data_IF_381622642659
#
_entry.id   IF_381622642659
#
_cell.length_a   1.000
_cell.length_b   1.000
_cell.length_c   1.000
_cell.angle_alpha   90.00
_cell.angle_beta   90.00
_cell.angle_gamma   90.00
#
_symmetry.space_group_name_H-M   'P 1'
#
loop_
_entity.id
_entity.type
_entity.pdbx_description
1 polymer ?
#
# COMPACT_ATOMS: atom_id res chain seq x y z
N UNK A 1 -13.16 16.33 -10.92
CA UNK A 1 -11.92 15.52 -11.36
C UNK A 1 -12.40 14.22 -12.39
N UNK A 2 -11.30 14.22 -13.32
CA UNK A 2 -11.34 13.22 -14.23
C UNK A 2 -10.21 12.59 -14.53
N UNK A 3 -10.10 11.32 -14.83
CA UNK A 3 -8.85 10.33 -14.48
C UNK A 3 -8.98 9.57 -15.64
N UNK A 4 -7.55 9.43 -16.18
CA UNK A 4 -7.14 8.62 -17.38
C UNK A 4 -5.83 7.44 -17.32
N UNK A 5 -5.76 7.15 -18.16
CA UNK A 5 -5.35 5.58 -18.31
C UNK A 5 -4.26 6.16 -18.59
N UNK A 6 -2.97 5.59 -18.12
CA UNK A 6 -1.16 5.53 -18.27
C UNK A 6 -0.88 5.34 -19.69
N UNK A 7 -2.08 4.32 -20.05
CA UNK A 7 -1.53 3.45 -21.63
C UNK A 7 -2.06 4.08 -22.43
N UNK A 8 -3.14 5.45 -22.12
CA UNK A 8 -3.71 5.92 -23.48
C UNK A 8 -5.03 5.62 -23.80
N UNK A 9 -5.73 4.04 -23.39
CA UNK A 9 -7.25 4.85 -23.13
C UNK A 9 -8.19 5.83 -23.21
N UNK A 10 -9.23 5.80 -24.02
CA UNK A 10 -9.38 7.45 -24.33
C UNK A 10 -10.62 7.58 -23.50
N UNK A 11 -11.03 6.38 -22.48
CA UNK A 11 -11.78 7.26 -21.74
C UNK A 11 -11.82 7.74 -20.82
N UNK A 12 -12.45 8.80 -20.02
CA UNK A 12 -12.32 9.65 -18.89
C UNK A 12 -13.51 8.93 -18.03
N UNK A 13 -12.86 9.18 -17.11
CA UNK A 13 -13.52 8.36 -15.92
C UNK A 13 -14.09 9.13 -14.72
N UNK A 14 -14.71 8.83 -13.61
CA UNK A 14 -14.90 10.12 -12.65
C UNK A 14 -14.63 8.96 -11.52
N UNK A 15 -14.38 9.03 -10.37
CA UNK A 15 -13.38 8.58 -9.09
C UNK A 15 -14.28 7.58 -8.81
N UNK A 16 -15.57 7.65 -9.05
CA UNK A 16 -16.59 6.31 -8.18
C UNK A 16 -16.83 5.14 -9.08
N UNK A 17 -16.51 5.68 -10.66
CA UNK A 17 -16.50 4.64 -11.53
C UNK A 17 -15.06 3.85 -11.72
N UNK A 18 -13.89 4.10 -11.41
CA UNK A 18 -12.60 3.80 -10.93
C UNK A 18 -12.52 2.96 -10.17
N UNK A 19 -13.22 3.49 -9.08
CA UNK A 19 -13.34 2.66 -7.69
C UNK A 19 -13.38 1.44 -7.77
N UNK A 20 -14.46 0.96 -8.49
CA UNK A 20 -15.06 -0.18 -8.47
C UNK A 20 -14.03 -0.72 -9.74
N UNK A 21 -14.06 -0.23 -10.49
CA UNK A 21 -13.23 -0.76 -11.84
C UNK A 21 -11.81 -1.53 -11.43
N UNK A 22 -11.26 -0.45 -10.50
CA UNK A 22 -9.35 -0.59 -10.24
C UNK A 22 -8.75 -0.35 -11.23
N UNK A 23 -8.60 -1.27 -12.51
CA UNK A 23 -7.87 -1.16 -13.17
C UNK A 23 -7.96 -0.48 -14.93
N UNK A 24 -7.48 -0.04 -15.79
CA UNK A 24 -8.07 0.71 -16.92
C UNK A 24 -8.13 -0.84 -18.12
N UNK A 25 -9.63 -0.91 -19.08
CA UNK A 25 -8.80 -1.37 -19.95
C UNK A 25 -7.95 -2.02 -20.94
N UNK A 26 -7.02 -0.98 -21.03
CA UNK A 26 -6.39 -0.97 -21.52
C UNK A 26 -5.01 -1.68 -21.00
N UNK A 27 -5.35 -2.22 -19.74
CA UNK A 27 -4.17 -2.79 -19.33
C UNK A 27 -3.07 -1.22 -18.16
N UNK A 28 -3.63 -0.30 -18.23
CA UNK A 28 -3.18 0.88 -17.65
C UNK A 28 -3.56 1.42 -16.20
N UNK A 29 -2.88 2.28 -15.33
CA UNK A 29 -3.37 2.49 -14.36
C UNK A 29 -4.04 3.88 -14.21
N UNK A 30 -4.71 3.78 -13.15
CA UNK A 30 -5.65 5.25 -13.29
C UNK A 30 -4.57 5.80 -12.61
N UNK A 31 -4.96 7.50 -13.36
CA UNK A 31 -4.47 8.48 -12.69
C UNK A 31 -5.43 9.72 -12.98
N UNK A 32 -5.50 10.87 -12.45
CA UNK A 32 -5.92 12.40 -12.63
C UNK A 32 -5.70 12.49 -13.56
N UNK A 33 -6.26 14.08 -14.60
CA UNK A 33 -5.66 14.35 -15.63
C UNK A 33 -4.92 15.13 -15.40
N UNK A 34 -4.88 15.90 -14.09
CA UNK A 34 -3.77 17.00 -13.06
C UNK A 34 -3.98 16.84 -12.03
N UNK A 35 -3.10 16.76 -11.21
CA UNK A 35 -2.86 16.86 -9.82
C UNK A 35 -3.28 18.34 -9.11
N UNK A 36 -4.32 18.57 -8.24
CA UNK A 36 -4.45 19.51 -7.78
C UNK A 36 -3.62 20.40 -7.15
N UNK A 37 -3.45 21.40 -6.91
CA UNK A 37 -2.05 22.56 -6.27
C UNK A 37 -2.90 23.08 -5.15
N UNK A 38 -1.67 23.02 -4.23
CA UNK A 38 -2.07 23.31 -2.97
C UNK A 38 -0.63 24.26 -2.99
N UNK A 39 -1.45 25.67 -2.51
CA UNK A 39 -0.79 26.80 -2.12
C UNK A 39 -0.30 26.89 -0.69
N UNK A 40 0.12 27.89 -0.63
CA UNK A 40 0.73 28.39 0.63
C UNK A 40 -0.07 28.43 1.84
N UNK A 41 -1.60 29.07 1.27
CA UNK A 41 -2.07 29.60 2.20
C UNK A 41 -3.38 28.53 2.66
N UNK A 42 -3.71 27.38 1.59
CA UNK A 42 -4.12 26.14 2.28
C UNK A 42 -3.55 25.53 3.14
N UNK A 43 -2.00 25.00 2.57
CA UNK A 43 -0.77 24.60 3.29
C UNK A 43 -1.20 25.41 5.06
N UNK A 44 -1.20 26.39 5.24
CA UNK A 44 -1.39 27.33 6.25
C UNK A 44 -2.73 26.55 7.45
N UNK A 45 -4.03 26.68 6.00
CA UNK A 45 -5.26 26.29 7.03
C UNK A 45 -4.99 24.83 7.40
N UNK A 46 -4.88 23.95 6.34
CA UNK A 46 -5.14 22.47 6.48
C UNK A 46 -3.92 22.28 7.88
N UNK A 47 -3.00 22.83 7.93
CA UNK A 47 -2.03 22.38 9.13
C UNK A 47 -3.39 22.55 10.52
N UNK A 48 -3.70 23.85 10.43
CA UNK A 48 -4.59 24.40 11.54
C UNK A 48 -5.90 23.24 11.84
N UNK A 49 -6.37 22.95 10.07
CA UNK A 49 -7.72 22.12 10.08
C UNK A 49 -6.70 20.46 10.96
N UNK A 50 -5.65 20.30 10.64
CA UNK A 50 -5.06 18.46 11.76
C UNK A 50 -4.81 19.32 12.64
N UNK A 51 -5.18 20.44 13.38
CA UNK A 51 -4.39 20.61 14.69
C UNK A 51 -5.71 20.45 15.94
N UNK A 52 -6.75 21.01 14.78
CA UNK A 52 -8.01 21.62 15.94
C UNK A 52 -9.10 20.86 15.54
N UNK A 53 -9.20 19.65 14.25
CA UNK A 53 -10.15 19.13 13.61
C UNK A 53 -9.11 17.53 13.60
N UNK A 54 -8.35 16.82 13.47
CA UNK A 54 -7.64 16.22 13.64
C UNK A 54 -7.66 15.32 11.98
N UNK A 55 -6.75 13.91 11.96
CA UNK A 55 -6.82 13.18 10.75
C UNK A 55 -8.07 13.18 9.76
N UNK A 56 -9.01 13.04 10.21
CA UNK A 56 -10.13 12.96 9.50
C UNK A 56 -10.57 13.97 8.25
N UNK A 57 -10.65 15.23 9.31
CA UNK A 57 -10.83 16.51 8.75
C UNK A 57 -9.67 17.35 7.79
N UNK A 58 -8.60 16.36 8.36
CA UNK A 58 -7.49 16.75 6.88
C UNK A 58 -7.74 15.61 5.45
N UNK A 59 -8.10 14.59 6.05
CA UNK A 59 -8.74 13.51 4.77
C UNK A 59 -9.37 14.36 3.75
N UNK A 60 -10.60 15.06 4.80
CA UNK A 60 -11.72 15.60 3.90
C UNK A 60 -10.95 16.66 2.90
N UNK A 61 -10.23 17.31 3.47
CA UNK A 61 -9.49 18.44 2.35
C UNK A 61 -8.95 17.80 1.57
N UNK A 62 -8.42 16.92 1.91
CA UNK A 62 -6.87 16.34 0.81
C UNK A 62 -8.59 15.09 -0.47
N UNK A 63 -9.13 14.29 0.05
CA UNK A 63 -9.85 13.62 -0.60
C UNK A 63 -10.95 14.75 -1.58
N UNK A 64 -11.27 15.62 -1.15
CA UNK A 64 -12.05 16.62 -1.73
C UNK A 64 -11.61 16.98 -3.22
N UNK A 65 -10.75 17.00 -3.07
CA UNK A 65 -10.01 17.88 -4.12
C UNK A 65 -9.73 16.80 -5.60
N UNK A 66 -10.02 15.39 -5.25
CA UNK A 66 -10.07 14.14 -5.83
C UNK A 66 -11.12 13.69 -6.37
N UNK A 67 -12.35 13.56 -5.36
CA UNK A 67 -13.87 12.78 -5.12
C UNK A 67 -14.74 13.57 -5.38
N UNK A 68 -15.37 14.25 -6.79
CA UNK A 68 -16.06 15.35 -6.69
C UNK A 68 -17.87 14.71 -7.52
N UNK A 69 -17.81 13.10 -7.21
CA UNK A 69 -18.66 12.46 -7.49
C UNK A 69 -19.25 12.08 -6.35
N UNK A 70 -18.77 12.14 -4.85
CA UNK A 70 -19.70 11.85 -3.74
C UNK A 70 -20.16 13.13 -2.80
N UNK A 71 -21.43 13.00 -2.93
CA UNK A 71 -21.40 14.41 -1.74
C UNK A 71 -20.88 14.39 -0.73
N UNK A 72 -20.78 16.01 -0.33
CA UNK A 72 -19.68 16.55 0.35
C UNK A 72 -20.05 15.95 2.10
N UNK A 73 -21.21 15.58 2.30
CA UNK A 73 -21.92 15.41 3.43
C UNK A 73 -21.62 14.25 3.67
N UNK A 74 -21.68 13.29 2.53
CA UNK A 74 -21.17 11.62 2.68
C UNK A 74 -20.11 11.27 2.66
N UNK A 75 -18.71 12.36 2.13
CA UNK A 75 -17.59 12.10 2.11
C UNK A 75 -16.40 12.19 3.54
N UNK A 76 -17.83 13.39 3.97
CA UNK A 76 -17.37 13.80 5.70
C UNK A 76 -17.14 12.62 6.36
N UNK A 77 -18.98 12.01 6.20
CA UNK A 77 -19.67 10.95 6.82
C UNK A 77 -18.28 10.05 7.01
N UNK A 78 -18.01 9.48 5.20
CA UNK A 78 -16.90 8.38 5.52
C UNK A 78 -15.34 8.57 5.86
N UNK A 79 -14.80 9.86 5.86
CA UNK A 79 -13.70 10.25 6.41
C UNK A 79 -14.20 10.26 8.56
N UNK A 80 -14.77 10.30 9.03
CA UNK A 80 -15.24 10.36 10.02
C UNK A 80 -15.26 8.96 10.60
N UNK A 81 -16.28 8.50 9.43
CA UNK A 81 -16.61 6.66 10.52
C UNK A 81 -14.84 6.24 10.00
N UNK A 82 -14.45 6.51 9.23
CA UNK A 82 -12.80 5.54 8.70
C UNK A 82 -11.66 5.72 9.25
N UNK A 83 -11.34 7.12 10.08
CA UNK A 83 -10.41 7.57 10.71
C UNK A 83 -10.44 8.25 12.00
N UNK A 84 -10.70 6.93 12.84
CA UNK A 84 -10.93 7.22 14.80
C UNK A 84 -10.06 6.67 15.66
N UNK A 85 -10.03 7.16 16.86
CA UNK A 85 -8.73 6.58 17.79
C UNK A 85 -9.30 5.43 17.97
N UNK A 86 -10.89 4.77 17.99
CA UNK A 86 -11.06 3.19 18.05
C UNK A 86 -10.59 2.80 17.18
N UNK A 87 -10.28 2.62 15.87
CA UNK A 87 -9.78 1.45 14.82
C UNK A 87 -8.43 2.10 14.83
N UNK A 88 -7.55 3.20 14.93
CA UNK A 88 -6.10 3.39 14.60
C UNK A 88 -5.44 3.74 16.40
N UNK A 89 -6.10 3.34 17.29
CA UNK A 89 -5.28 3.32 18.75
C UNK A 89 -5.03 4.46 18.90
N UNK A 90 -5.07 5.31 18.25
CA UNK A 90 -4.33 6.78 18.76
C UNK A 90 -4.99 7.64 18.26
N UNK A 91 -5.50 9.25 18.93
CA UNK A 91 -6.17 10.44 18.24
C UNK A 91 -5.66 11.00 17.17
N UNK A 92 -4.17 11.14 17.11
CA UNK A 92 -3.35 11.55 15.91
C UNK A 92 -3.36 10.63 14.84
N UNK A 93 -3.94 9.10 15.19
CA UNK A 93 -3.82 8.53 13.77
C UNK A 93 -2.21 7.68 13.10
N UNK A 94 -1.88 9.13 12.85
CA UNK A 94 -0.50 8.34 12.37
C UNK A 94 0.48 9.26 13.17
N UNK A 95 1.04 8.88 14.68
CA UNK A 95 1.57 10.27 15.34
C UNK A 95 3.12 9.89 14.88
N UNK A 96 4.07 10.97 15.09
CA UNK A 96 5.55 10.77 15.35
C UNK A 96 6.48 10.11 16.50
N UNK A 97 7.64 9.30 16.37
CA UNK A 97 8.29 8.69 17.22
C UNK A 97 9.43 9.66 16.84
N UNK A 98 10.44 10.26 17.78
CA UNK A 98 11.68 10.46 17.44
C UNK A 98 12.37 9.46 17.62
N UNK A 99 13.11 8.86 16.55
CA UNK A 99 14.20 8.09 16.64
C UNK A 99 15.44 8.93 17.04
N UNK A 100 16.01 9.82 16.32
CA UNK A 100 17.38 10.38 17.16
C UNK A 100 17.11 11.59 16.12
N UNK A 101 17.63 13.48 16.50
CA UNK A 101 17.83 14.30 15.75
C UNK A 101 17.70 14.39 14.35
N UNK A 102 16.80 14.67 13.58
CA UNK A 102 16.42 14.74 12.41
C UNK A 102 15.84 13.73 11.35
N UNK A 103 15.81 12.78 12.54
CA UNK A 103 15.23 11.31 11.94
C UNK A 103 14.12 10.80 13.02
N UNK A 104 12.94 10.87 12.07
CA UNK A 104 11.81 10.52 13.08
C UNK A 104 10.86 9.40 12.13
N UNK A 105 10.03 8.74 13.00
CA UNK A 105 9.15 6.91 12.57
C UNK A 105 7.29 7.83 12.50
N UNK A 106 6.63 7.88 11.52
CA UNK A 106 5.78 7.95 11.00
C UNK A 106 4.76 7.02 11.45
N UNK A 107 3.92 6.63 12.73
CA UNK A 107 3.36 5.38 12.82
C UNK A 107 2.60 5.02 12.30
N UNK A 108 2.39 4.29 11.16
CA UNK A 108 1.43 4.10 10.05
C UNK A 108 0.50 2.50 10.69
N UNK A 109 0.98 2.05 11.48
CA UNK A 109 0.64 0.37 11.72
C UNK A 109 -0.16 0.10 12.73
N UNK A 110 -0.66 1.49 13.78
CA UNK A 110 -1.69 1.22 14.89
C UNK A 110 -2.92 0.65 14.41
N UNK A 111 -3.14 0.41 12.97
CA UNK A 111 -4.76 0.15 12.60
C UNK A 111 -5.18 -1.48 12.59
N UNK A 112 -6.58 -1.91 12.58
CA UNK A 112 -6.66 -3.37 13.17
C UNK A 112 -5.83 -4.21 13.03
N UNK A 113 -5.18 -4.55 11.63
CA UNK A 113 -4.43 -5.53 11.53
C UNK A 113 -2.70 -5.64 11.54
N UNK A 114 -2.22 -4.06 12.11
CA UNK A 114 -0.70 -4.05 12.55
C UNK A 114 0.16 -3.91 11.35
N UNK A 115 -0.69 -3.17 10.45
CA UNK A 115 0.05 -2.81 9.29
C UNK A 115 -0.36 -1.19 8.32
N UNK A 116 0.66 -0.65 7.84
CA UNK A 116 0.10 1.06 7.19
C UNK A 116 -0.85 0.58 6.19
N UNK A 117 -1.09 -0.84 5.58
CA UNK A 117 -2.51 -0.64 4.64
C UNK A 117 -3.64 -0.76 5.14
N UNK A 118 -3.51 -0.99 6.64
CA UNK A 118 -4.86 -0.45 7.16
C UNK A 118 -5.90 1.04 6.71
N UNK A 119 -4.45 2.07 6.58
CA UNK A 119 -4.57 3.04 6.64
C UNK A 119 -5.64 3.39 4.79
N UNK A 120 -5.28 3.05 4.07
CA UNK A 120 -5.79 2.71 2.56
C UNK A 120 -6.76 2.14 2.77
N UNK A 121 -7.09 0.64 3.24
CA UNK A 121 -7.78 -0.37 3.06
C UNK A 121 -9.13 0.06 4.21
N UNK A 122 -9.23 0.67 5.00
CA UNK A 122 -10.24 0.93 5.99
C UNK A 122 -11.16 2.28 5.24
N UNK A 123 -10.53 2.92 4.63
CA UNK A 123 -11.42 3.48 3.64
C UNK A 123 -11.72 3.24 2.44
N UNK A 124 -11.33 2.33 1.69
CA UNK A 124 -11.29 1.50 0.67
C UNK A 124 -13.07 0.85 1.08
N UNK A 125 -12.65 0.07 2.22
CA UNK A 125 -14.05 -0.62 2.33
C UNK A 125 -15.13 0.24 2.90
N UNK A 126 -15.15 1.12 3.51
CA UNK A 126 -16.38 2.04 3.76
C UNK A 126 -16.89 2.58 2.20
N UNK A 127 -15.59 3.21 1.46
CA UNK A 127 -15.92 3.56 -0.14
C UNK A 127 -16.70 2.31 -0.41
N UNK A 128 -16.30 1.03 -0.46
CA UNK A 128 -17.21 -0.11 -1.52
C UNK A 128 -18.38 -0.13 -0.92
N UNK A 129 -18.48 -0.76 0.41
CA UNK A 129 -19.98 -0.11 1.03
C UNK A 129 -21.05 0.84 0.21
N UNK A 130 -20.78 1.99 0.74
CA UNK A 130 -21.40 3.29 -0.01
C UNK A 130 -21.32 3.40 -1.12
N UNK A 131 -20.76 3.15 -2.08
CA UNK A 131 -21.01 3.24 -3.77
C UNK A 131 -21.62 1.70 -4.23
N UNK A 132 -21.38 0.67 -3.71
CA UNK A 132 -22.22 -0.62 -3.82
C UNK A 132 -23.66 -0.33 -3.27
N UNK A 133 -23.74 0.10 -2.16
CA UNK A 133 -24.96 0.58 -1.67
C UNK A 133 -25.88 1.65 -2.96
N UNK A 134 -25.52 2.41 -3.04
CA UNK A 134 -26.17 3.45 -4.13
C UNK A 134 -26.01 2.39 -5.46
N UNK A 135 -25.39 1.94 -5.66
CA UNK A 135 -25.99 1.06 -7.20
C UNK A 135 -26.77 0.01 -7.11
N UNK A 136 -26.91 -0.49 -5.73
CA UNK A 136 -27.30 -1.36 -5.55
C UNK A 136 -26.80 -2.77 -6.06
N UNK A 137 -25.50 -2.81 -5.98
CA UNK A 137 -24.80 -3.79 -7.01
C UNK A 137 -24.10 -4.53 -5.38
N UNK A 138 -23.31 -5.96 -6.13
CA UNK A 138 -22.42 -6.63 -4.91
C UNK A 138 -21.27 -6.87 -5.51
N UNK A 139 -20.41 -6.85 -4.64
CA UNK A 139 -19.15 -7.32 -5.49
C UNK A 139 -17.89 -8.56 -4.59
N UNK A 140 -17.70 -9.61 -5.12
CA UNK A 140 -17.02 -10.63 -4.65
C UNK A 140 -15.38 -10.10 -4.50
N UNK A 141 -14.89 -9.80 -3.76
CA UNK A 141 -13.32 -9.78 -3.85
C UNK A 141 -12.48 -10.91 -3.88
N UNK A 142 -11.84 -10.95 -4.72
CA UNK A 142 -10.97 -12.42 -4.71
C UNK A 142 -9.44 -11.71 -4.81
N UNK A 143 -8.71 -12.66 -3.87
CA UNK A 143 -7.15 -11.66 -3.58
C UNK A 143 -6.78 -13.43 -3.32
N UNK A 144 -4.73 -13.13 -3.77
CA UNK A 144 -4.18 -13.89 -2.80
C UNK A 144 -3.53 -12.70 -1.89
N UNK A 145 -2.62 -13.93 -0.58
CA UNK A 145 -1.96 -12.78 -0.11
C UNK A 145 -0.89 -13.97 0.71
N UNK A 146 0.25 -13.24 0.87
CA UNK A 146 1.11 -13.87 2.11
C UNK A 146 1.32 -13.54 3.25
N UNK A 147 -0.14 -12.51 3.94
CA UNK A 147 -0.60 -12.27 5.38
C UNK A 147 -0.93 -10.86 5.15
N UNK A 148 -0.53 -10.09 4.85
CA UNK A 148 -0.46 -8.61 5.20
C UNK A 148 -1.14 -7.65 4.48
N UNK A 149 -1.79 -7.79 3.14
CA UNK A 149 -2.81 -7.41 2.14
C UNK A 149 -4.04 -8.34 2.48
N UNK A 150 -4.03 -9.49 3.09
CA UNK A 150 -5.13 -10.34 3.26
C UNK A 150 -5.67 -9.71 4.10
N UNK A 151 -5.36 -9.95 5.83
CA UNK A 151 -5.41 -9.81 6.52
C UNK A 151 -6.18 -7.81 6.49
N UNK A 152 -5.38 -6.95 6.28
CA UNK A 152 -5.84 -5.65 6.46
C UNK A 152 -7.05 -5.67 5.17
N UNK A 153 -7.17 -6.49 4.04
CA UNK A 153 -8.68 -6.71 3.14
C UNK A 153 -10.18 -6.88 3.98
N UNK A 154 -9.67 -8.01 4.59
CA UNK A 154 -10.21 -8.88 5.41
C UNK A 154 -11.21 -7.96 6.20
N UNK A 155 -9.85 -8.02 7.52
CA UNK A 155 -10.62 -6.35 8.37
C UNK A 155 -11.25 -5.29 7.81
N UNK A 156 -11.08 -4.48 6.68
CA UNK A 156 -11.38 -3.59 6.41
C UNK A 156 -13.66 -3.91 6.09
N UNK A 157 -13.20 -5.26 5.20
CA UNK A 157 -14.48 -5.37 4.48
C UNK A 157 -15.77 -6.40 5.03
N UNK A 158 -14.86 -7.06 6.36
CA UNK A 158 -15.91 -7.55 7.52
C UNK A 158 -16.86 -7.05 7.68
N UNK A 159 -18.18 -7.72 7.47
CA UNK A 159 -19.60 -7.30 8.02
C UNK A 159 -20.40 -6.07 7.32
N UNK A 160 -19.29 -5.90 6.39
CA UNK A 160 -19.94 -5.15 5.40
C UNK A 160 -21.00 -5.53 4.00
N UNK A 161 -22.12 -4.69 3.94
CA UNK A 161 -23.09 -5.32 3.04
C UNK A 161 -22.21 -4.93 1.93
N UNK A 162 -22.94 -6.07 0.71
CA UNK A 162 -22.62 -6.22 -0.41
C UNK A 162 -21.23 -6.34 -0.86
N UNK A 163 -20.38 -6.82 -0.21
CA UNK A 163 -19.27 -7.36 -0.23
C UNK A 163 -18.66 -8.86 0.36
N UNK A 164 -18.27 -9.67 -0.52
CA UNK A 164 -17.90 -11.00 -0.19
C UNK A 164 -16.30 -11.14 -0.22
N UNK A 165 -15.27 -11.27 0.27
CA UNK A 165 -13.99 -11.94 0.78
C UNK A 165 -13.64 -12.72 0.37
N UNK A 166 -12.75 -13.54 -0.89
CA UNK A 166 -12.54 -14.79 -0.83
C UNK A 166 -10.77 -14.46 -1.18
N UNK A 167 -10.57 -14.78 -0.32
CA UNK A 167 -8.93 -14.83 0.34
C UNK A 167 -7.91 -15.82 0.18
N UNK A 168 -7.22 -16.20 -0.82
CA UNK A 168 -6.32 -16.91 -1.09
C UNK A 168 -4.77 -16.92 -0.63
N UNK A 169 -4.74 -17.97 0.19
CA UNK A 169 -3.04 -17.99 0.61
C UNK A 169 -2.36 -19.55 0.89
N UNK A 170 -1.19 -19.19 0.97
CA UNK A 170 -0.59 -20.41 0.38
C UNK A 170 -0.49 -21.61 2.34
N UNK A 171 -0.90 -22.70 2.12
CA UNK A 171 -1.30 -23.66 3.08
C UNK A 171 0.38 -23.48 4.12
N UNK A 172 -0.03 -23.27 5.49
CA UNK A 172 1.36 -23.55 6.09
C UNK A 172 2.61 -22.34 6.35
N UNK A 173 2.57 -21.74 5.32
CA UNK A 173 3.46 -20.38 5.03
C UNK A 173 3.53 -19.08 5.51
N UNK A 174 2.06 -18.88 5.93
CA UNK A 174 2.43 -17.35 6.89
C UNK A 174 2.70 -17.66 8.43
N UNK A 175 2.99 -16.69 8.76
CA UNK A 175 3.30 -16.72 9.85
C UNK A 175 2.34 -17.16 10.78
N UNK A 176 2.49 -17.54 12.37
CA UNK A 176 1.25 -18.09 13.37
C UNK A 176 0.21 -16.66 13.47
N UNK A 177 1.10 -15.35 13.86
CA UNK A 177 0.25 -14.54 14.04
C UNK A 177 -0.73 -13.98 12.85
N UNK A 178 -0.21 -14.10 11.69
CA UNK A 178 -1.18 -13.54 10.39
C UNK A 178 -2.17 -14.67 10.15
N UNK A 179 -1.63 -16.05 10.15
CA UNK A 179 -2.93 -16.82 10.44
C UNK A 179 -3.84 -16.21 11.25
N UNK A 180 -3.88 -16.49 12.23
CA UNK A 180 -4.43 -16.48 13.35
C UNK A 180 -5.50 -14.78 13.51
N UNK A 181 -4.79 -13.65 12.52
CA UNK A 181 -5.67 -12.71 12.30
C UNK A 181 -6.95 -13.16 11.50
N UNK A 182 -6.01 -13.74 10.48
CA UNK A 182 -7.66 -13.91 9.36
C UNK A 182 -8.25 -14.65 9.43
N UNK A 183 -7.68 -16.33 10.55
CA UNK A 183 -8.66 -17.47 10.18
C UNK A 183 -9.68 -17.33 11.34
N UNK A 184 -9.14 -16.40 12.27
CA UNK A 184 -10.42 -16.26 13.39
C UNK A 184 -11.14 -15.34 13.07
N UNK A 185 -11.42 -15.03 12.02
CA UNK A 185 -12.77 -13.85 11.65
C UNK A 185 -13.83 -15.11 11.21
N UNK A 186 -14.93 -14.93 11.92
CA UNK A 186 -16.27 -15.62 11.48
C UNK A 186 -17.54 -14.90 11.20
N UNK A 187 -16.97 -13.58 10.30
CA UNK A 187 -17.96 -13.22 9.57
C UNK A 187 -18.56 -13.62 8.17
N UNK A 188 -19.69 -13.66 8.22
CA UNK A 188 -20.17 -14.60 6.91
C UNK A 188 -19.84 -14.48 5.39
N UNK A 189 -19.24 -13.05 5.49
CA UNK A 189 -19.18 -12.66 4.23
C UNK A 189 -17.59 -12.63 3.91
N UNK A 190 -16.48 -13.09 4.58
CA UNK A 190 -14.89 -13.47 4.80
C UNK A 190 -14.90 -15.03 4.63
N UNK A 191 -14.04 -15.49 3.41
CA UNK A 191 -13.76 -16.66 3.32
C UNK A 191 -12.14 -17.16 2.90
N UNK A 192 -11.87 -17.48 3.85
CA UNK A 192 -10.15 -18.16 3.86
C UNK A 192 -10.17 -19.04 2.89
N UNK A 193 -9.43 -19.35 2.12
CA UNK A 193 -8.72 -20.71 1.37
C UNK A 193 -7.41 -20.94 1.34
N UNK A 194 -7.11 -21.83 2.12
CA UNK A 194 -5.46 -22.53 2.39
C UNK A 194 -4.83 -23.21 0.98
N UNK A 195 -4.23 -23.02 0.19
CA UNK A 195 -4.00 -23.48 -1.23
C UNK A 195 -2.83 -24.35 -0.61
N UNK A 196 -2.58 -25.66 -1.10
CA UNK A 196 -1.70 -26.70 -0.84
C UNK A 196 -0.53 -26.37 -2.03
N UNK A 197 0.34 -25.78 -2.00
CA UNK A 197 1.35 -24.79 -2.62
C UNK A 197 1.94 -23.43 -2.52
N UNK A 198 2.74 -23.21 -3.21
CA UNK A 198 3.12 -21.28 -2.76
C UNK A 198 2.23 -20.41 -3.15
N UNK A 199 3.06 -19.21 -2.90
CA UNK A 199 2.14 -18.11 -2.88
C UNK A 199 2.07 -17.78 -4.96
N UNK A 200 3.13 -18.27 -5.48
CA UNK A 200 2.61 -17.70 -7.07
C UNK A 200 1.43 -18.62 -7.56
N UNK A 201 1.25 -19.66 -6.60
CA UNK A 201 0.32 -20.95 -7.22
C UNK A 201 -1.13 -20.36 -6.92
N UNK A 202 -0.86 -19.28 -5.88
CA UNK A 202 -2.33 -18.33 -4.93
C UNK A 202 -2.76 -17.55 -6.43
N UNK A 203 -1.54 -16.69 -6.45
CA UNK A 203 -1.92 -15.50 -7.41
C UNK A 203 -2.20 -15.93 -9.28
N UNK A 204 -1.54 -17.23 -9.27
CA UNK A 204 -1.72 -17.91 -10.58
C UNK A 204 -3.86 -18.40 -10.80
N UNK A 205 -3.77 -19.17 -9.69
CA UNK A 205 -5.28 -18.98 -9.75
C UNK A 205 -6.41 -17.66 -9.32
N UNK A 206 -6.02 -16.73 -8.61
CA UNK A 206 -6.61 -15.51 -9.13
C UNK A 206 -6.60 -14.92 -10.15
N UNK A 207 -5.86 -14.76 -11.29
CA UNK A 207 -5.17 -13.99 -12.69
C UNK A 207 -5.97 -15.18 -13.53
N UNK A 208 -6.10 -16.74 -13.35
CA UNK A 208 -7.01 -17.77 -14.32
C UNK A 208 -8.38 -17.11 -14.00
N UNK A 209 -8.90 -17.29 -12.67
CA UNK A 209 -10.46 -16.95 -12.51
C UNK A 209 -10.80 -15.63 -12.63
N UNK A 210 -9.75 -14.45 -12.57
CA UNK A 210 -10.19 -13.17 -13.06
C UNK A 210 -10.15 -12.79 -15.00
N UNK A 211 -9.26 -13.80 -15.47
CA UNK A 211 -9.28 -13.83 -16.92
C UNK A 211 -10.58 -14.58 -17.42
N UNK A 212 -11.72 -15.91 -16.55
CA UNK A 212 -12.75 -15.98 -17.13
C UNK A 212 -13.21 -14.67 -16.89
N UNK A 213 -14.03 -14.54 -18.27
CA UNK A 213 -14.67 -12.84 -18.31
C UNK A 213 -16.09 -13.37 -17.87
N UNK A 214 -16.35 -14.17 -18.46
CA UNK A 214 -18.07 -14.98 -18.16
C UNK A 214 -18.34 -15.15 -16.25
N UNK A 215 -17.18 -15.64 -15.78
CA UNK A 215 -17.62 -16.19 -14.59
C UNK A 215 -17.61 -15.24 -13.75
N UNK A 216 -16.07 -14.21 -13.90
CA UNK A 216 -16.07 -12.99 -13.38
C UNK A 216 -17.18 -12.14 -13.32
N UNK A 217 -18.61 -11.85 -14.42
CA UNK A 217 -19.12 -10.34 -15.02
C UNK A 217 -20.29 -11.50 -14.25
N UNK A 218 -19.99 -12.82 -14.09
CA UNK A 218 -21.26 -13.38 -13.77
C UNK A 218 -21.46 -13.73 -11.78
N UNK A 219 -20.56 -13.78 -11.77
CA UNK A 219 -19.87 -13.74 -9.85
C UNK A 219 -19.66 -12.50 -9.57
N UNK A 220 -19.57 -11.14 -10.21
CA UNK A 220 -19.00 -9.78 -9.58
C UNK A 220 -17.73 -9.84 -9.35
N UNK A 221 -16.95 -10.66 -9.64
CA UNK A 221 -15.63 -10.50 -9.22
C UNK A 221 -14.35 -9.39 -9.46
N UNK A 222 -14.24 -9.18 -8.22
CA UNK A 222 -13.27 -7.93 -8.63
C UNK A 222 -12.20 -7.90 -7.43
N UNK A 223 -11.08 -6.79 -7.35
CA UNK A 223 -9.91 -6.49 -6.25
C UNK A 223 -9.85 -5.70 -5.89
N UNK A 224 -9.08 -6.02 -4.41
CA UNK A 224 -8.46 -4.75 -3.71
C UNK A 224 -6.67 -4.46 -3.38
N UNK A 225 -6.35 -4.69 -4.99
CA UNK A 225 -4.86 -4.69 -5.13
C UNK A 225 -4.59 -3.15 -4.74
N UNK A 226 -3.43 -3.29 -4.64
CA UNK A 226 -2.27 -1.86 -4.78
C UNK A 226 -2.92 -0.81 -5.83
N UNK A 227 -2.86 -1.58 -6.99
CA UNK A 227 -2.77 -0.24 -7.97
C UNK A 227 -4.43 0.68 -8.23
N UNK A 228 -5.33 -0.01 -7.31
CA UNK A 228 -6.60 0.90 -7.13
C UNK A 228 -6.36 2.23 -6.55
N UNK A 229 -6.73 3.35 -7.50
CA UNK A 229 -6.21 4.74 -7.12
C UNK A 229 -6.79 5.40 -5.61
N UNK A 230 -7.62 4.95 -5.46
CA UNK A 230 -8.71 5.16 -3.90
C UNK A 230 -7.27 4.77 -3.04
N UNK A 231 -6.59 3.61 -3.16
CA UNK A 231 -6.08 3.09 -1.98
C UNK A 231 -4.71 3.79 -1.99
N UNK A 232 -4.21 4.33 -3.37
CA UNK A 232 -3.00 5.74 -3.52
C UNK A 232 -3.42 7.11 -2.96
N UNK A 233 -4.50 6.74 -3.21
CA UNK A 233 -5.10 8.42 -2.47
C UNK A 233 -5.14 8.36 -1.35
N UNK A 234 -5.63 7.46 -0.24
CA UNK A 234 -5.72 7.44 0.85
C UNK A 234 -4.30 7.39 1.76
N UNK A 235 -3.56 7.16 1.09
CA UNK A 235 -2.00 7.26 1.22
C UNK A 235 -1.50 8.71 0.97
N UNK A 236 -1.99 9.53 0.02
CA UNK A 236 -1.34 10.97 0.07
C UNK A 236 -1.72 11.38 1.29
N UNK A 237 -2.90 11.36 2.18
CA UNK A 237 -3.14 11.94 3.67
C UNK A 237 -2.42 12.03 4.41
N UNK A 238 -1.57 11.09 5.13
CA UNK A 238 -0.81 11.27 5.74
C UNK A 238 0.72 11.14 5.59
N UNK A 239 1.06 11.67 4.46
CA UNK A 239 2.65 12.53 4.10
C UNK A 239 2.01 13.78 4.49
N UNK A 240 0.90 14.38 4.25
CA UNK A 240 0.46 15.65 4.77
C UNK A 240 0.29 16.06 6.09
N UNK A 241 -0.04 14.83 6.73
CA UNK A 241 -0.03 14.75 8.26
C UNK A 241 1.24 14.82 8.86
N UNK A 242 2.07 13.45 8.48
CA UNK A 242 3.63 13.92 8.80
C UNK A 242 4.78 14.91 8.17
N UNK A 243 4.08 15.46 7.59
CA UNK A 243 5.10 16.74 7.00
C UNK A 243 4.11 17.89 8.56
N UNK A 244 3.34 18.07 8.49
CA UNK A 244 2.62 18.97 9.56
C UNK A 244 3.35 18.58 10.82
N UNK A 245 3.03 17.34 11.29
CA UNK A 245 3.40 16.73 12.53
C UNK A 245 5.53 17.13 12.69
N UNK A 246 5.92 16.88 11.77
CA UNK A 246 7.09 16.98 11.26
C UNK A 246 7.87 18.40 11.45
N UNK A 247 7.10 19.75 11.09
CA UNK A 247 7.46 21.08 11.05
C UNK A 247 6.64 21.58 11.91
N UNK A 248 7.39 22.87 11.75
CA UNK A 248 6.47 24.41 12.34
C UNK A 248 5.71 25.09 11.39
N UNK A 249 6.58 25.07 10.25
CA UNK A 249 6.49 26.07 9.52
C UNK A 249 6.44 25.74 7.87
N UNK A 250 5.69 26.50 6.71
CA UNK A 250 5.86 25.58 5.50
C UNK A 250 7.09 25.91 4.47
N UNK A 251 8.14 26.91 5.06
CA UNK A 251 9.26 26.65 4.98
C UNK A 251 10.08 26.02 4.77
N UNK A 252 9.98 24.93 5.72
CA UNK A 252 10.61 23.40 6.04
C UNK A 252 10.51 22.86 4.94
N UNK A 253 11.05 22.18 5.13
CA UNK A 253 11.42 20.68 3.97
C UNK A 253 11.62 19.82 4.56
N UNK A 254 11.17 18.44 4.06
CA UNK A 254 11.22 17.10 4.75
C UNK A 254 11.45 16.31 4.23
N UNK A 255 12.23 15.28 4.33
CA UNK A 255 12.71 13.82 3.01
C UNK A 255 11.46 12.97 3.63
N UNK A 256 11.15 12.05 2.90
CA UNK A 256 9.95 10.78 3.52
C UNK A 256 11.04 9.97 3.07
N UNK A 257 11.58 8.71 4.07
CA UNK A 257 12.02 7.16 3.74
C UNK A 257 11.17 5.90 3.46
N UNK A 258 10.54 5.33 2.86
CA UNK A 258 9.45 4.84 2.33
C UNK A 258 10.31 3.26 2.26
N UNK A 259 9.87 2.31 2.83
CA UNK A 259 10.05 0.58 2.46
C UNK A 259 9.53 0.25 1.39
N UNK A 260 9.72 0.11 0.04
CA UNK A 260 9.16 -0.15 -1.19
C UNK A 260 9.04 -1.21 -1.50
N UNK A 261 8.12 -2.23 -1.83
CA UNK A 261 8.22 -3.07 -2.71
C UNK A 261 7.37 -2.71 -4.26
N UNK A 262 5.85 -2.62 -3.84
CA UNK A 262 4.60 -2.48 -4.75
C UNK A 262 5.27 -0.88 -5.28
N UNK A 263 5.68 0.22 -4.75
CA UNK A 263 5.96 1.56 -5.12
C UNK A 263 4.36 2.52 -4.85
N UNK A 264 3.54 1.71 -4.09
CA UNK A 264 2.64 2.40 -3.49
C UNK A 264 2.52 3.48 -3.02
N UNK A 265 3.08 3.70 -1.40
CA UNK A 265 3.29 4.30 -0.87
C UNK A 265 3.82 5.22 -1.03
N UNK A 266 5.76 5.33 -1.93
CA UNK A 266 6.03 6.39 -2.24
C UNK A 266 5.36 7.08 -3.28
N UNK A 267 5.05 6.23 -4.21
CA UNK A 267 4.53 6.64 -5.01
C UNK A 267 2.98 8.33 -4.52
N UNK A 268 2.31 7.91 -3.87
CA UNK A 268 1.69 8.58 -3.00
C UNK A 268 2.14 9.83 -2.19
N UNK A 269 3.15 9.77 -1.67
CA UNK A 269 4.44 10.78 -1.63
C UNK A 269 4.42 11.71 -2.94
N UNK A 270 5.13 10.94 -3.77
CA UNK A 270 5.14 11.66 -5.20
C UNK A 270 3.77 12.50 -5.40
N UNK A 271 2.78 12.34 -5.41
CA UNK A 271 1.84 12.35 -5.54
C UNK A 271 1.18 13.94 -4.54
N UNK A 272 1.64 13.75 -3.65
CA UNK A 272 1.28 14.64 -2.32
C UNK A 272 2.70 15.95 -3.17
N UNK A 273 3.78 15.70 -3.32
CA UNK A 273 4.83 16.77 -3.75
C UNK A 273 4.45 17.23 -4.82
N UNK A 274 4.05 16.63 -5.79
CA UNK A 274 3.42 17.34 -7.20
C UNK A 274 1.92 18.48 -6.83
N UNK A 275 1.05 17.84 -5.49
CA UNK A 275 0.78 19.07 -5.21
C UNK A 275 1.17 20.39 -4.42
N UNK A 276 2.33 20.17 -3.84
CA UNK A 276 3.22 21.39 -4.04
C UNK A 276 3.24 21.16 -1.97
N UNK A 277 3.23 20.12 -1.78
CA UNK A 277 3.57 19.45 -0.43
C UNK A 277 5.04 19.99 -0.78
N UNK A 278 5.73 20.39 0.73
CA UNK A 278 7.43 20.94 0.53
C UNK A 278 7.96 19.57 1.19
N UNK A 279 8.33 18.44 0.49
CA UNK A 279 9.06 17.47 -0.03
C UNK A 279 10.27 17.49 -0.40
N UNK A 280 11.50 17.71 0.47
CA UNK A 280 12.59 17.66 -0.43
C UNK A 280 12.98 16.44 -1.16
N UNK A 281 13.35 15.15 -0.20
CA UNK A 281 13.45 13.63 -0.90
C UNK A 281 12.24 12.99 -1.30
N UNK A 282 12.39 12.03 -2.12
CA UNK A 282 11.94 10.82 -1.46
C UNK A 282 12.57 9.59 -1.59
N UNK A 283 12.94 8.97 -0.64
CA UNK A 283 14.28 8.00 -0.37
C UNK A 283 13.10 6.64 -0.65
N UNK A 284 13.47 5.71 -1.44
CA UNK A 284 13.37 4.76 -1.60
C UNK A 284 14.02 3.29 -0.81
N UNK A 285 13.21 2.72 -0.40
CA UNK A 285 14.17 1.83 0.09
C UNK A 285 14.01 0.45 0.33
N UNK A 286 14.89 -0.76 -0.84
CA UNK A 286 14.28 -1.61 -0.70
C UNK A 286 15.02 -2.77 0.07
N UNK A 287 14.31 -4.06 0.24
CA UNK A 287 15.25 -5.19 0.78
C UNK A 287 16.45 -6.10 -0.25
N UNK A 288 16.80 -6.94 -0.63
CA UNK A 288 17.49 -7.69 -1.71
C UNK A 288 16.70 -7.85 -2.70
N UNK A 289 15.74 -7.74 -2.86
CA UNK A 289 14.63 -7.68 -3.97
C UNK A 289 14.50 -6.02 -4.73
N UNK A 290 15.91 -5.89 -5.22
CA UNK A 290 16.35 -4.24 -5.50
C UNK A 290 15.95 -3.70 -6.81
N UNK A 291 15.00 -4.30 -7.12
CA UNK A 291 14.48 -3.59 -8.54
C UNK A 291 14.07 -2.68 -8.59
N UNK A 292 13.83 -1.55 -8.00
CA UNK A 292 13.37 -0.24 -7.50
C UNK A 292 14.85 0.54 -7.79
N UNK A 293 15.41 0.06 -6.37
CA UNK A 293 17.24 0.59 -6.21
C UNK A 293 18.13 0.75 -7.81
N UNK A 294 17.92 -0.96 -8.55
CA UNK A 294 18.59 -0.54 -9.37
C UNK A 294 17.60 0.42 -10.63
N UNK A 295 16.99 0.71 -11.01
CA UNK A 295 16.30 1.55 -11.42
C UNK A 295 16.76 3.11 -11.03
N UNK A 296 16.32 4.05 -9.92
CA UNK A 296 17.02 5.07 -9.72
C UNK A 296 18.77 5.24 -9.65
N UNK A 297 19.26 3.78 -9.85
CA UNK A 297 20.88 3.74 -9.82
C UNK A 297 21.08 4.42 -11.26
N UNK A 298 20.47 3.45 -12.19
CA UNK A 298 20.54 3.30 -13.37
C UNK A 298 20.04 3.48 -14.70
N UNK A 299 18.79 3.56 -13.96
CA UNK A 299 17.84 3.86 -15.43
C UNK A 299 17.26 2.43 -15.98
N UNK A 300 17.56 1.28 -15.27
CA UNK A 300 17.33 -0.40 -15.96
C UNK A 300 16.41 -0.52 -14.45
N UNK A 301 14.96 -0.61 -15.49
CA UNK A 301 13.88 -1.68 -14.67
C UNK A 301 13.95 -2.94 -15.26
N UNK A 302 14.44 -3.93 -14.38
CA UNK A 302 14.25 -5.26 -14.75
C UNK A 302 13.69 -5.63 -13.47
N UNK A 303 12.57 -6.68 -14.19
CA UNK A 303 11.73 -7.30 -13.57
C UNK A 303 12.64 -9.09 -13.50
N UNK A 304 12.65 -9.35 -12.50
CA UNK A 304 13.09 -11.00 -11.89
C UNK A 304 12.04 -11.91 -11.91
N UNK A 305 12.53 -12.81 -12.73
CA UNK A 305 11.35 -14.20 -12.66
C UNK A 305 11.28 -14.77 -11.11
N UNK A 306 10.54 -15.84 -10.55
CA UNK A 306 9.85 -16.21 -9.42
C UNK A 306 11.26 -17.02 -8.74
N UNK A 307 12.32 -17.58 -9.64
CA UNK A 307 13.65 -18.07 -9.59
C UNK A 307 14.84 -17.19 -8.94
N UNK A 308 14.68 -15.98 -9.22
CA UNK A 308 15.53 -14.36 -8.98
C UNK A 308 15.03 -13.43 -8.06
N UNK A 309 13.69 -13.86 -7.74
CA UNK A 309 13.29 -13.33 -6.37
C UNK A 309 13.52 -13.80 -4.99
N UNK A 310 14.02 -13.35 -4.37
CA UNK A 310 14.81 -13.24 -2.79
C UNK A 310 13.35 -13.52 -1.84
N UNK A 311 13.43 -14.46 -1.48
CA UNK A 311 12.60 -14.85 0.30
C UNK A 311 13.22 -14.28 1.31
N UNK A 312 12.50 -13.04 1.76
CA UNK A 312 13.47 -12.64 2.53
C UNK A 312 13.16 -12.24 4.43
N UNK A 313 13.20 -11.93 5.05
CA UNK A 313 12.86 -11.10 6.40
C UNK A 313 11.87 -9.59 6.49
N UNK A 314 11.78 -9.47 5.38
CA UNK A 314 10.86 -8.48 5.06
C UNK A 314 10.22 -8.50 4.07
N UNK A 315 9.23 -9.64 4.01
CA UNK A 315 8.48 -9.91 2.99
C UNK A 315 7.37 -9.54 1.97
N UNK A 316 6.64 -8.43 3.00
CA UNK A 316 5.89 -7.33 2.30
C UNK A 316 6.82 -6.53 0.84
N UNK A 317 8.31 -6.91 0.83
CA UNK A 317 8.84 -5.90 0.31
C UNK A 317 9.54 -6.94 -0.78
N UNK A 318 8.92 -8.07 -0.98
CA UNK A 318 9.44 -9.45 -1.91
C UNK A 318 8.81 -9.33 -3.14
N UNK A 319 9.36 -8.15 -3.95
CA UNK A 319 8.59 -8.05 -4.81
C UNK A 319 9.50 -7.38 -5.98
N UNK A 320 8.96 -8.23 -7.32
CA UNK A 320 9.86 -8.39 -9.00
C UNK A 320 9.58 -7.16 -9.51
N UNK A 321 7.68 -7.45 -9.41
CA UNK A 321 7.51 -5.96 -10.38
C UNK A 321 6.46 -5.20 -9.66
N UNK A 322 7.03 -4.16 -9.75
CA UNK A 322 6.55 -2.99 -8.71
C UNK A 322 5.29 -2.63 -9.66
N UNK A 323 3.90 -2.99 -9.22
CA UNK A 323 2.67 -2.53 -10.04
C UNK A 323 2.57 -0.93 -10.16
N UNK A 324 2.84 -0.14 -9.18
CA UNK A 324 2.72 1.12 -9.31
C UNK A 324 3.74 2.12 -9.90
N UNK A 325 4.74 1.68 -9.99
CA UNK A 325 5.82 1.89 -10.30
C UNK A 325 5.52 2.71 -12.29
N UNK A 326 4.36 2.11 -12.73
CA UNK A 326 4.23 2.74 -13.97
C UNK A 326 3.53 4.43 -13.72
N UNK A 327 3.13 4.74 -12.79
CA UNK A 327 2.30 5.93 -12.81
C UNK A 327 3.28 7.02 -12.81
N UNK A 328 4.64 6.40 -11.68
CA UNK A 328 5.95 7.61 -11.78
C UNK A 328 6.48 7.70 -13.03
N UNK A 329 7.03 6.68 -14.11
CA UNK A 329 7.09 6.55 -15.22
C UNK A 329 6.25 7.36 -16.14
N UNK A 330 5.44 7.09 -16.08
CA UNK A 330 4.20 7.86 -16.73
C UNK A 330 4.43 9.43 -16.61
N UNK A 331 4.43 10.24 -15.05
CA UNK A 331 5.06 11.33 -15.08
C UNK A 331 6.05 11.73 -15.47
N UNK A 332 7.52 10.96 -15.56
CA UNK A 332 8.89 10.79 -15.89
C UNK A 332 8.73 11.18 -17.42
N UNK A 333 7.76 10.36 -18.16
CA UNK A 333 8.32 10.41 -19.22
C UNK A 333 7.07 11.82 -19.82
N UNK A 334 6.26 12.66 -19.30
CA UNK A 334 6.11 13.54 -19.62
C UNK A 334 4.29 13.46 -19.62
N UNK A 335 3.88 12.14 -19.36
CA UNK A 335 2.73 12.19 -19.69
C UNK A 335 2.17 11.40 -21.17
N UNK A 336 3.94 10.96 -21.57
CA UNK A 336 3.77 10.02 -22.87
C UNK A 336 2.93 8.85 -22.44
N UNK A 337 2.01 8.51 -23.32
CA UNK A 337 0.49 7.41 -23.13
C UNK A 337 1.51 6.32 -23.61
N UNK A 338 1.43 6.80 -25.36
CA UNK A 338 2.08 6.40 -26.25
C UNK A 338 3.42 4.97 -25.55
N UNK A 339 4.47 6.08 -25.64
CA UNK A 339 5.57 5.58 -24.81
C UNK A 339 5.38 5.03 -23.42
N UNK A 340 4.44 4.90 -22.35
CA UNK A 340 4.94 4.50 -21.37
C UNK A 340 3.81 3.21 -21.26
N UNK A 341 2.98 2.84 -22.72
CA UNK A 341 2.45 1.60 -23.33
C UNK A 341 3.21 0.53 -23.49
N UNK A 342 4.30 1.40 -24.50
CA UNK A 342 5.75 0.19 -24.69
C UNK A 342 6.57 0.05 -23.81
N UNK A 343 7.16 0.69 -23.37
CA UNK A 343 8.09 0.21 -21.80
C UNK A 343 7.11 -0.77 -21.34
N UNK A 344 6.16 -0.79 -20.37
CA UNK A 344 5.61 -1.47 -19.58
C UNK A 344 4.89 -2.50 -20.59
N UNK A 345 3.80 -2.63 -21.37
CA UNK A 345 3.61 -3.92 -21.95
C UNK A 345 4.37 -4.24 -23.05
N UNK A 346 5.26 -3.36 -23.97
CA UNK A 346 5.85 -4.44 -24.82
C UNK A 346 7.42 -4.79 -24.44
N UNK A 347 8.11 -3.30 -23.90
CA UNK A 347 9.73 -4.19 -23.73
C UNK A 347 9.62 -4.89 -22.40
N UNK A 348 8.53 -5.04 -21.16
CA UNK A 348 8.48 -5.69 -20.24
C UNK A 348 7.98 -6.86 -20.58
N UNK A 349 7.25 -7.37 -21.88
CA UNK A 349 6.59 -8.42 -21.71
C UNK A 349 7.35 -9.32 -22.82
N UNK A 350 8.20 -8.88 -23.83
CA UNK A 350 8.99 -9.06 -24.66
C UNK A 350 10.57 -9.43 -24.06
N UNK A 351 11.03 -8.71 -23.41
CA UNK A 351 12.76 -8.13 -22.85
C UNK A 351 12.62 -8.89 -21.23
N UNK A 352 11.67 -8.78 -20.55
CA UNK A 352 11.62 -8.05 -19.08
C UNK A 352 12.37 -7.45 -18.71
N UNK A 353 12.12 -6.55 -19.20
CA UNK A 353 13.23 -4.64 -18.82
C UNK A 353 12.72 -3.38 -19.56
N UNK A 354 13.46 -2.62 -19.62
CA UNK A 354 13.79 -1.44 -20.84
C UNK A 354 14.87 -0.36 -19.51
N UNK A 355 15.16 0.15 -20.04
CA UNK A 355 16.03 0.96 -19.79
C UNK A 355 16.05 2.57 -20.14
N UNK A 356 16.09 3.42 -19.40
CA UNK A 356 16.05 4.65 -19.44
C UNK A 356 17.35 5.68 -19.14
N UNK A 357 18.27 4.91 -18.80
CA UNK A 357 19.38 5.25 -18.46
C UNK A 357 20.14 5.99 -19.35
N UNK A 358 20.25 6.15 -20.63
CA UNK A 358 20.16 7.49 -21.74
C UNK A 358 19.93 8.38 -22.19
N UNK A 359 18.40 8.28 -21.23
CA UNK A 359 17.43 9.06 -21.58
C UNK A 359 17.50 10.33 -21.16
N UNK A 360 17.35 11.47 -21.65
CA UNK A 360 17.60 13.50 -21.11
C UNK A 360 16.56 13.00 -19.58
N UNK A 361 15.41 12.53 -19.91
CA UNK A 361 14.31 12.28 -18.92
C UNK A 361 15.02 11.50 -17.24
N UNK A 362 15.50 10.77 -17.47
CA UNK A 362 16.09 9.82 -16.61
C UNK A 362 16.27 10.78 -15.35
N UNK A 363 17.56 11.56 -15.66
CA UNK A 363 17.95 12.52 -14.61
C UNK A 363 17.16 13.51 -13.67
N UNK A 364 15.70 13.57 -14.46
CA UNK A 364 15.01 14.39 -13.94
C UNK A 364 13.86 13.30 -12.40
N UNK A 365 14.28 12.34 -12.68
CA UNK A 365 13.76 11.48 -11.25
C UNK A 365 14.83 11.65 -9.70
N UNK A 366 15.65 12.32 -10.09
CA UNK A 366 16.36 12.86 -9.04
C UNK A 366 16.13 14.35 -9.06
N UNK A 367 16.46 14.86 -9.92
CA UNK A 367 16.93 16.41 -10.08
C UNK A 367 15.24 17.15 -9.81
N UNK A 368 14.34 16.31 -10.64
CA UNK A 368 13.01 17.27 -10.67
C UNK A 368 11.99 16.81 -9.64
N UNK A 369 11.71 15.05 -9.74
CA UNK A 369 11.06 14.89 -8.77
C UNK A 369 11.42 14.33 -6.91
N UNK A 370 12.96 14.13 -6.95
CA UNK A 370 13.46 14.47 -5.53
C UNK A 370 13.52 12.87 -5.32
N UNK A 371 13.65 11.82 -6.35
CA UNK A 371 14.07 10.37 -5.77
C UNK A 371 15.30 10.46 -5.53
N UNK A 372 15.37 9.42 -4.50
CA UNK A 372 17.09 8.92 -4.13
C UNK A 372 16.66 7.33 -3.64
N UNK A 373 17.74 6.43 -3.70
CA UNK A 373 17.40 4.88 -3.40
C UNK A 373 18.36 4.32 -2.54
N UNK A 374 18.28 3.11 -1.73
CA UNK A 374 19.13 2.71 -1.35
C UNK A 374 18.60 0.80 -1.01
N UNK A 375 19.71 0.21 -0.53
CA UNK A 375 19.17 -1.45 -0.50
C UNK A 375 19.44 -1.21 0.91
N UNK A 376 18.96 -2.87 1.62
CA UNK A 376 19.40 -3.40 2.86
C UNK A 376 19.01 -4.42 3.34
N UNK A 377 20.01 -5.54 3.45
CA UNK A 377 19.94 -6.76 3.40
C UNK A 377 19.27 -7.38 5.13
N UNK A 378 19.38 -8.90 5.06
CA UNK A 378 18.90 -9.28 6.31
C UNK A 378 20.03 -8.98 7.47
N UNK A 379 21.00 -9.08 7.50
CA UNK A 379 22.57 -8.18 8.09
C UNK A 379 22.18 -7.04 8.69
N UNK A 380 21.79 -6.26 7.63
CA UNK A 380 21.61 -4.71 8.14
C UNK A 380 20.40 -4.89 8.99
N UNK A 381 18.68 -5.31 8.31
CA UNK A 381 17.93 -5.41 9.40
C UNK A 381 18.09 -5.62 10.55
N UNK A 382 18.96 -7.01 11.08
CA UNK A 382 18.96 -7.93 12.36
C UNK A 382 20.14 -6.40 13.06
N UNK A 383 21.06 -5.90 12.38
CA UNK A 383 21.88 -4.73 13.10
C UNK A 383 20.84 -3.57 13.48
N UNK A 384 19.82 -3.03 12.40
CA UNK A 384 19.54 -1.81 12.38
C UNK A 384 18.30 -1.67 13.81
N UNK A 385 17.30 -2.93 14.03
CA UNK A 385 16.30 -3.07 14.98
C UNK A 385 17.34 -3.18 16.20
N UNK A 386 18.42 -3.96 16.33
CA UNK A 386 19.43 -4.22 17.40
C UNK A 386 19.82 -2.74 17.91
N UNK A 387 20.30 -1.57 17.17
CA UNK A 387 20.81 -0.42 17.17
C UNK A 387 19.69 0.48 17.39
N UNK A 388 18.52 0.37 16.75
CA UNK A 388 17.78 1.43 17.45
C UNK A 388 16.60 1.21 18.46
N UNK A 389 16.71 -0.29 19.08
CA UNK A 389 16.22 -0.50 20.15
C UNK A 389 17.54 -0.29 21.43
N UNK A 390 18.36 -0.23 20.98
CA UNK A 390 19.25 -0.20 22.28
C UNK A 390 20.18 1.17 22.65
N UNK A 391 19.69 1.88 21.23
CA UNK A 391 19.83 3.28 21.77
C UNK A 391 18.65 4.19 21.80
N UNK A 392 17.27 3.65 21.11
CA UNK A 392 16.66 4.42 21.24
C UNK A 392 15.65 4.26 22.26
N UNK A 393 15.39 3.19 22.25
CA UNK A 393 14.14 2.04 23.32
C UNK A 393 12.85 1.76 22.05
N UNK A 394 13.06 1.89 21.28
CA UNK A 394 12.05 1.89 20.01
C UNK A 394 11.93 0.59 19.55
N UNK A 395 11.46 -0.32 19.41
CA UNK A 395 11.64 -1.38 18.76
C UNK A 395 10.93 -1.31 16.90
N UNK A 396 11.05 -2.01 16.30
CA UNK A 396 10.54 -1.82 14.60
C UNK A 396 10.60 -2.77 14.34
N UNK A 397 9.78 -2.88 13.52
CA UNK A 397 10.02 -4.37 12.22
C UNK A 397 10.79 -4.14 11.08
N UNK A 398 10.84 -5.40 10.65
CA UNK A 398 11.95 -5.42 9.67
C UNK A 398 12.04 -4.83 8.30
N UNK A 399 10.54 -4.51 8.43
CA UNK A 399 10.58 -3.05 6.72
C UNK A 399 10.96 -2.16 7.13
N UNK A 400 10.69 -1.66 8.02
CA UNK A 400 11.02 -0.52 8.67
C UNK A 400 12.23 -0.46 9.17
N UNK A 401 13.15 -1.60 9.26
CA UNK A 401 14.30 -1.37 9.42
C UNK A 401 14.72 -0.98 8.39
N UNK A 402 14.38 -1.55 6.92
CA UNK A 402 15.22 -1.77 5.97
C UNK A 402 15.09 0.22 5.37
N UNK A 403 13.78 1.27 5.95
CA UNK A 403 13.84 2.29 5.90
C UNK A 403 14.81 2.69 6.62
N UNK A 404 14.79 2.92 7.95
CA UNK A 404 15.72 3.11 8.96
C UNK A 404 17.17 3.39 8.65
N UNK A 405 17.84 1.61 8.08
CA UNK A 405 18.98 1.56 7.53
C UNK A 405 19.02 2.84 6.63
N UNK A 406 18.30 2.92 5.47
CA UNK A 406 18.61 3.42 4.14
C UNK A 406 18.37 4.92 4.61
N UNK A 407 17.39 5.37 4.94
CA UNK A 407 17.76 7.09 5.90
C UNK A 407 18.84 7.64 6.40
N UNK A 408 19.85 6.68 7.20
CA UNK A 408 20.07 6.55 8.04
C UNK A 408 21.79 6.61 7.07
N UNK A 409 22.02 6.09 6.09
CA UNK A 409 22.91 5.87 5.14
C UNK A 409 22.90 7.21 4.15
N UNK A 410 21.89 7.50 3.69
CA UNK A 410 21.82 8.71 2.69
C UNK A 410 21.35 10.09 3.46
N UNK A 411 20.92 10.03 4.82
CA UNK A 411 20.96 11.54 5.14
C UNK A 411 22.02 12.58 5.17
N UNK A 412 21.53 13.85 4.75
CA UNK A 412 22.22 14.50 4.58
C UNK A 412 22.87 15.17 5.84
N UNK A 413 23.71 16.74 5.81
CA UNK A 413 23.78 17.08 7.36
C UNK A 413 22.54 18.75 7.65
N UNK A 414 22.00 18.08 8.50
CA UNK A 414 20.96 19.38 8.84
C UNK A 414 19.46 18.61 8.00
N UNK A 415 19.28 17.35 7.10
CA UNK A 415 18.11 16.87 6.69
C UNK A 415 17.33 16.43 7.94
N UNK A 416 15.88 17.04 7.46
CA UNK A 416 14.70 16.19 8.31
C UNK A 416 14.06 15.50 7.55
N UNK A 417 14.36 13.71 8.17
CA UNK A 417 13.85 12.18 7.14
C UNK A 417 12.39 12.19 8.43
N UNK A 418 11.63 11.64 7.82
CA UNK A 418 10.29 11.35 8.01
C UNK A 418 10.72 9.73 7.76
N UNK A 419 10.61 8.40 8.39
CA UNK A 419 10.45 7.06 8.28
C UNK A 419 9.27 6.58 8.30
N UNK A 420 8.81 6.45 7.18
CA UNK A 420 7.27 5.37 7.26
C UNK A 420 7.31 4.17 7.88
N UNK A 421 6.47 3.59 9.06
CA UNK A 421 6.39 2.47 9.50
C UNK A 421 5.59 2.03 8.55
N UNK A 422 5.75 0.50 8.63
CA UNK A 422 5.46 -0.74 7.79
C UNK A 422 4.23 -1.31 8.77
N UNK A 423 4.74 -1.77 9.15
CA UNK A 423 4.24 -2.77 10.39
C UNK A 423 4.56 -2.46 11.92
N UNK A 424 3.64 -3.45 12.90
CA UNK A 424 4.35 -3.84 14.25
C UNK A 424 5.06 -5.28 14.12
N UNK A 425 6.40 -4.79 14.63
CA UNK A 425 6.91 -6.18 14.79
C UNK A 425 6.50 -7.11 15.28
N UNK A 426 5.57 -7.65 15.69
CA UNK A 426 4.49 -8.76 16.58
C UNK A 426 4.31 -9.39 15.28
N UNK A 427 4.15 -9.19 14.02
CA UNK A 427 3.65 -9.71 12.89
C UNK A 427 5.24 -10.80 12.10
N UNK A 428 5.96 -10.39 12.70
CA UNK A 428 7.73 -10.95 12.26
C UNK A 428 8.29 -11.27 13.13
N UNK A 429 7.96 -11.76 14.65
CA UNK A 429 8.19 -11.99 15.87
C UNK A 429 9.87 -12.72 15.56
N UNK A 430 9.95 -13.47 14.35
CA UNK A 430 10.94 -14.74 14.35
C UNK A 430 12.45 -13.73 14.11
N UNK A 431 11.97 -13.13 13.29
CA UNK A 431 13.33 -12.07 12.84
C UNK A 431 13.57 -11.42 14.45
N UNK A 432 12.74 -11.15 14.78
CA UNK A 432 12.90 -9.78 16.34
C UNK A 432 13.15 -10.76 17.29
N UNK A 433 13.47 -12.08 17.31
CA UNK A 433 14.09 -12.46 18.55
C UNK A 433 15.32 -12.89 18.04
N UNK A 434 15.84 -12.84 16.56
CA UNK A 434 16.61 -13.38 16.07
C UNK A 434 17.46 -11.77 16.17
N UNK A 435 17.50 -10.77 16.45
CA UNK A 435 17.89 -9.32 16.71
C UNK A 435 18.19 -8.83 18.06
N UNK A 436 17.26 -9.40 18.31
CA UNK A 436 17.17 -8.51 19.82
C UNK A 436 17.24 -9.87 21.32
N UNK A 437 17.06 -11.15 20.99
CA UNK A 437 16.95 -11.96 21.72
C UNK A 437 15.44 -12.19 23.08
N UNK A 438 14.34 -11.40 22.43
CA UNK A 438 13.31 -11.39 22.88
C UNK A 438 11.97 -11.54 22.26
N UNK A 439 10.93 -11.86 22.76
CA UNK A 439 9.81 -11.35 21.70
C UNK A 439 9.36 -9.53 21.66
N UNK A 440 9.17 -9.52 20.29
CA UNK A 440 8.14 -8.61 20.41
C UNK A 440 6.93 -8.32 21.21
N UNK A 441 7.10 -6.72 21.73
CA UNK A 441 5.34 -6.20 22.17
C UNK A 441 4.48 -6.53 21.65
N UNK A 442 3.51 -7.13 22.03
CA UNK A 442 1.96 -7.49 21.68
C UNK A 442 0.91 -6.62 22.24
N UNK A 443 0.23 -6.26 21.23
CA UNK A 443 -1.09 -5.02 21.53
C UNK A 443 -1.98 -5.88 22.14
N UNK A 444 -2.75 -5.73 23.44
CA UNK A 444 -3.57 -6.53 24.32
C UNK A 444 -4.53 -6.75 23.65
N UNK A 445 -5.00 -6.50 22.55
CA UNK A 445 -6.42 -6.78 22.03
C UNK A 445 -5.95 -8.09 20.98
N UNK A 446 -4.45 -8.09 21.23
CA UNK A 446 -4.64 -9.28 19.90
C UNK A 446 -4.06 -10.59 21.51
N UNK A 447 -3.83 -10.65 22.42
CA UNK A 447 -4.00 -11.75 23.49
C UNK A 447 -4.63 -12.85 23.25
N UNK A 448 -4.01 -13.90 22.73
CA UNK A 448 -4.55 -15.37 22.91
C UNK A 448 -5.31 -15.73 21.74
N UNK A 449 -4.89 -14.21 20.21
CA UNK A 449 -5.72 -14.70 18.93
C UNK A 449 -5.29 -15.79 18.02
N UNK A 450 -3.92 -16.33 18.61
CA UNK A 450 -3.72 -17.82 17.92
C UNK A 450 -4.38 -18.87 18.62
N UNK A 451 -5.08 -19.17 19.54
CA UNK A 451 -5.66 -19.86 20.51
C UNK A 451 -7.50 -20.09 20.34
N UNK A 452 -7.78 -18.80 19.19
CA UNK A 452 -9.15 -18.52 18.49
C UNK A 452 -9.70 -19.45 17.29
N UNK A 453 -10.30 -20.03 17.93
CA UNK A 453 -11.39 -21.24 16.66
C UNK A 453 -11.04 -20.46 15.29
N UNK A 454 -10.05 -21.57 14.21
CA UNK A 454 -10.00 -21.26 13.12
C UNK A 454 -10.61 -21.52 11.89
N UNK A 455 -11.15 -20.99 11.27
CA UNK A 455 -12.05 -21.14 9.56
C UNK A 455 -11.40 -20.58 8.69
N UNK A 456 -11.16 -22.04 8.26
CA UNK A 456 -9.94 -21.90 6.67
C UNK A 456 -10.43 -23.13 5.67
N UNK A 457 -10.38 -22.95 4.54
CA UNK A 457 -10.95 -24.40 3.95
C UNK A 457 -9.43 -24.43 2.86
N UNK A 458 -8.74 -25.42 3.57
CA UNK A 458 -7.57 -26.41 2.67
C UNK A 458 -8.19 -26.88 1.26
N UNK A 459 -7.70 -26.78 0.44
CA UNK A 459 -7.62 -27.27 -0.92
C UNK A 459 -6.41 -27.23 -1.42
N UNK A 460 -6.44 -27.85 -2.90
CA UNK A 460 -5.43 -27.96 -4.00
C UNK A 460 -5.36 -26.96 -4.61
N UNK A 461 -3.79 -26.79 -5.12
CA UNK A 461 -3.90 -25.72 -6.14
C UNK A 461 -4.63 -26.11 -7.79
N UNK A 462 -5.87 -26.02 -7.56
CA UNK A 462 -7.06 -26.14 -8.83
C UNK A 462 -7.71 -25.06 -8.70
N UNK A 463 -7.81 -24.57 -10.22
CA UNK A 463 -8.87 -23.54 -10.31
C UNK A 463 -10.19 -23.86 -10.40
N UNK A 464 -10.80 -25.41 -11.01
CA UNK A 464 -11.97 -25.17 -10.67
C UNK A 464 -12.70 -25.42 -9.42
N UNK A 465 -12.11 -25.82 -8.53
CA UNK A 465 -12.12 -26.41 -6.74
C UNK A 465 -12.49 -24.74 -6.16
N UNK A 466 -11.92 -23.88 -6.96
CA UNK A 466 -12.10 -22.38 -5.92
C UNK A 466 -13.44 -22.10 -6.96
N UNK A 467 -13.24 -22.03 -8.04
CA UNK A 467 -14.24 -20.99 -9.07
C UNK A 467 -15.72 -21.85 -8.05
N UNK A 468 -15.80 -23.50 -8.00
CA UNK A 468 -16.73 -24.37 -7.49
C UNK A 468 -17.33 -23.54 -5.66
N UNK A 469 -16.21 -23.78 -4.91
CA UNK A 469 -16.16 -22.94 -4.05
C UNK A 469 -16.92 -21.64 -3.66
N UNK A 470 -16.21 -20.73 -5.08
CA UNK A 470 -16.99 -19.17 -5.31
C UNK A 470 -18.91 -19.36 -5.80
N UNK A 471 -18.71 -20.29 -6.38
CA UNK A 471 -19.99 -19.97 -6.67
C UNK A 471 -21.22 -20.92 -5.47
N UNK A 472 -20.70 -22.15 -4.91
CA UNK A 472 -21.68 -22.61 -3.43
C UNK A 472 -22.13 -21.31 -2.96
N UNK A 473 -21.00 -20.58 -2.53
CA UNK A 473 -21.18 -18.96 -1.81
C UNK A 473 -22.11 -17.67 -2.32
N UNK A 474 -21.64 -17.65 -3.13
CA UNK A 474 -22.31 -16.36 -3.81
C UNK A 474 -23.73 -16.88 -4.73
N UNK A 475 -25.10 -16.12 -4.58
CA UNK A 475 -26.46 -16.59 -4.61
C UNK A 475 -26.50 -15.90 -5.95
N UNK A 476 -26.76 -16.82 -7.08
CA UNK A 476 -26.88 -16.51 -8.63
C UNK A 476 -27.63 -14.80 -8.26
N UNK A 477 -27.10 -13.96 -9.15
CA UNK A 477 -27.89 -12.60 -9.34
C UNK A 477 -28.87 -12.91 -10.42
#
# INVERSE_FOLDING_TARGET
>A
MLYLSTRGHPDRKRFCEILLEGLAPDGGLYLPEAYPQVDAATLTRWRSVLAEQGYAALALEVLSLYIDDIPADDLKALCAKTYTAEVFGTKEIVPLTKLEDGLQLEALSNGPTLAFKDMAMQLLGNLFEYELARRGEQLNILGATSGDTGSAAEYAMRGKQGVRVFMLSPHGRMSPFQQAQMFSLMDENIHNIAVEGVFDDCQDIVKAVSNDLDFKRQYKIGTVNSINWARLLAQVVYYFAGYFYATTSNDQKVSFCVPSGNFGNVCAGHVARQMGLPIDRLIVATNENDVLDEFFRTGTYRVRGSADTYETSSPSMDISKASNFERFVFDLLGRDAARTKRLFDDELRLHGRFDLGADPLFAQAATKYGFASGKSTHTNRLATIRATFEQQGVMIDTHTADGVKVARELRRPGEQIVVLETALPIKFAETIREALGRDPVRPARFDGIESLPKRVQVMAADVEAVKRYIRERCPQV
#
